data_IF_524639338670
#
_entry.id   IF_524639338670
#
_cell.length_a   1.000
_cell.length_b   1.000
_cell.length_c   1.000
_cell.angle_alpha   90.00
_cell.angle_beta   90.00
_cell.angle_gamma   90.00
#
_symmetry.space_group_name_H-M   'P 1'
#
loop_
_entity.id
_entity.type
_entity.pdbx_description
1 polymer ?
#
# COMPACT_ATOMS: atom_id res chain seq x y z
N UNK A 1 -0.60 12.73 23.94
CA UNK A 1 -1.34 11.94 22.79
C UNK A 1 -0.89 12.26 21.49
N UNK A 2 -0.22 11.64 20.38
CA UNK A 2 0.06 11.89 19.05
C UNK A 2 -0.87 12.19 18.29
N UNK A 3 -1.01 13.27 17.54
CA UNK A 3 -1.59 13.67 16.78
C UNK A 3 -1.85 12.36 15.36
N UNK A 4 -2.40 11.43 15.52
CA UNK A 4 -2.62 10.13 14.62
C UNK A 4 -2.29 10.63 13.33
N UNK A 5 -4.06 11.13 12.53
CA UNK A 5 -3.36 11.58 11.52
C UNK A 5 -2.41 12.40 11.20
N UNK A 6 -1.89 13.13 11.94
CA UNK A 6 -0.47 14.30 11.49
C UNK A 6 0.75 13.34 11.09
N UNK A 7 0.65 12.34 12.41
CA UNK A 7 1.66 11.58 11.95
C UNK A 7 2.27 10.29 10.67
N UNK A 8 0.82 10.05 10.84
CA UNK A 8 0.56 9.21 9.70
C UNK A 8 0.94 10.22 7.93
N UNK A 9 0.57 10.87 7.98
CA UNK A 9 0.45 11.99 6.78
C UNK A 9 1.82 13.04 6.39
N UNK A 10 2.57 12.93 7.64
CA UNK A 10 3.98 13.10 7.80
C UNK A 10 4.71 11.97 7.69
N UNK A 11 4.64 10.58 7.82
CA UNK A 11 5.36 9.76 7.29
C UNK A 11 4.80 8.81 5.30
N UNK A 12 3.73 9.24 5.30
CA UNK A 12 3.53 8.78 3.89
C UNK A 12 3.79 9.63 2.72
N UNK A 13 3.83 11.25 3.14
CA UNK A 13 4.77 12.28 2.39
C UNK A 13 5.84 11.75 1.63
N UNK A 14 6.60 10.96 1.97
CA UNK A 14 7.67 10.04 1.29
C UNK A 14 7.18 9.67 0.05
N UNK A 15 5.31 9.58 -0.05
CA UNK A 15 5.42 8.92 -1.56
C UNK A 15 4.75 9.84 -2.56
N UNK A 16 4.90 11.02 -1.99
CA UNK A 16 4.50 11.92 -2.99
C UNK A 16 5.62 12.47 -4.72
N UNK A 17 5.00 12.11 -5.59
CA UNK A 17 5.82 12.16 -6.77
C UNK A 17 6.65 11.42 -7.07
N UNK A 18 6.52 10.45 -6.24
CA UNK A 18 7.15 8.24 -6.38
C UNK A 18 5.97 8.01 -7.56
N UNK A 19 6.72 7.32 -8.60
CA UNK A 19 5.87 6.69 -9.21
C UNK A 19 5.52 5.27 -8.40
N UNK A 20 4.55 4.84 -8.75
CA UNK A 20 3.68 3.43 -8.61
C UNK A 20 4.95 2.32 -9.31
N UNK A 21 5.83 1.16 -9.18
CA UNK A 21 6.84 0.82 -9.59
C UNK A 21 6.61 -0.62 -9.44
N UNK A 22 5.83 -1.45 -8.16
CA UNK A 22 5.03 -2.73 -8.67
C UNK A 22 3.58 -2.86 -7.70
N UNK A 23 3.19 -3.58 -8.15
CA UNK A 23 1.77 -4.58 -7.86
C UNK A 23 1.79 -6.29 -7.47
N UNK A 24 2.01 -6.46 -6.15
CA UNK A 24 1.79 -8.10 -5.66
C UNK A 24 0.69 -8.12 -4.97
N UNK A 25 0.28 -9.69 -4.75
CA UNK A 25 0.09 -10.06 -3.59
C UNK A 25 0.57 -11.25 -2.61
N UNK A 26 0.30 -11.31 -1.17
CA UNK A 26 0.91 -12.22 -0.48
C UNK A 26 -0.48 -12.51 0.26
N UNK A 27 -0.61 -14.05 0.03
CA UNK A 27 -2.40 -14.06 0.30
C UNK A 27 -3.46 -12.94 0.37
N UNK A 28 -4.31 -12.91 1.12
CA UNK A 28 -5.36 -12.12 0.73
C UNK A 28 -4.93 -10.47 1.14
N UNK A 29 -3.57 -9.95 1.01
CA UNK A 29 -2.48 -8.81 1.29
C UNK A 29 -2.54 -8.17 -0.37
N UNK A 30 -2.90 -6.85 -0.40
CA UNK A 30 -2.42 -5.87 -1.28
C UNK A 30 -1.17 -5.78 -1.70
N UNK A 31 0.47 -5.84 -1.76
CA UNK A 31 1.30 -5.19 -1.98
C UNK A 31 2.13 -4.22 -3.37
N UNK A 32 2.37 -3.34 -2.35
CA UNK A 32 2.32 -2.20 -3.72
C UNK A 32 4.05 -1.39 -3.63
N UNK A 33 4.24 -1.10 -4.32
CA UNK A 33 6.38 -0.80 -4.46
C UNK A 33 6.05 0.78 -4.73
N UNK A 34 6.83 1.71 -4.63
CA UNK A 34 6.63 3.15 -4.95
C UNK A 34 8.22 3.49 -4.94
N UNK A 35 8.61 4.19 -6.00
CA UNK A 35 9.71 5.05 -6.04
C UNK A 35 11.18 3.93 -6.88
N UNK A 36 11.91 4.30 -7.34
CA UNK A 36 13.11 3.45 -8.09
C UNK A 36 13.07 2.03 -7.38
N UNK A 37 13.16 1.08 -8.57
CA UNK A 37 13.30 -0.04 -8.39
C UNK A 37 14.74 -0.25 -7.71
N UNK A 38 15.17 -1.13 -6.45
CA UNK A 38 16.67 -1.55 -5.99
C UNK A 38 16.56 -2.78 -5.83
N UNK A 39 17.67 -3.43 -5.78
CA UNK A 39 17.64 -4.97 -5.74
C UNK A 39 18.23 -5.05 -3.97
N UNK A 40 17.50 -6.00 -3.94
CA UNK A 40 17.63 -6.15 -2.35
C UNK A 40 17.62 -7.91 -2.17
N UNK A 41 18.87 -8.40 -1.50
CA UNK A 41 19.02 -9.79 -1.19
C UNK A 41 18.10 -10.42 -0.12
N UNK A 42 16.99 -11.31 -0.35
CA UNK A 42 16.39 -11.74 0.44
C UNK A 42 16.86 -12.81 1.79
N UNK A 43 16.36 -13.45 2.75
CA UNK A 43 16.92 -14.69 4.12
C UNK A 43 17.17 -16.08 3.38
N UNK A 44 16.99 -15.82 1.81
CA UNK A 44 17.53 -17.22 1.28
C UNK A 44 18.88 -17.14 0.19
N UNK A 45 19.33 -15.48 0.07
CA UNK A 45 20.07 -15.39 -1.18
C UNK A 45 19.45 -14.87 -1.98
N UNK A 46 18.59 -14.65 -2.81
CA UNK A 46 17.69 -14.29 -3.80
C UNK A 46 17.66 -12.93 -3.95
N UNK A 47 18.29 -12.43 -5.48
CA UNK A 47 17.98 -10.73 -5.01
C UNK A 47 16.58 -10.55 -5.29
N UNK A 48 15.89 -9.69 -4.78
CA UNK A 48 14.52 -9.42 -5.55
C UNK A 48 14.80 -7.81 -5.95
N UNK A 49 13.97 -7.04 -6.79
CA UNK A 49 13.58 -5.65 -6.99
C UNK A 49 12.53 -5.68 -6.32
N UNK A 50 12.21 -4.38 -5.14
CA UNK A 50 12.20 -3.76 -4.30
C UNK A 50 11.73 -2.45 -4.55
N UNK A 51 10.68 -1.74 -4.62
CA UNK A 51 10.59 -0.21 -4.54
C UNK A 51 11.36 0.54 -3.31
N UNK A 52 11.72 1.96 -3.36
CA UNK A 52 12.41 2.45 -2.68
C UNK A 52 11.28 2.24 -1.02
N UNK A 53 9.91 2.49 -1.02
CA UNK A 53 8.97 2.28 -0.36
C UNK A 53 7.78 1.30 -0.85
N UNK A 54 7.44 0.61 0.20
CA UNK A 54 6.55 -0.24 0.38
C UNK A 54 4.87 -0.12 0.98
N UNK A 55 3.97 -0.64 0.73
CA UNK A 55 2.86 -0.49 1.23
C UNK A 55 2.29 -1.86 1.41
N UNK A 56 1.65 -2.59 2.28
CA UNK A 56 0.96 -3.29 2.00
C UNK A 56 -0.42 -3.27 3.09
N UNK A 57 -1.68 -3.56 2.65
CA UNK A 57 -2.47 -3.33 2.75
C UNK A 57 -3.63 -4.92 3.25
N UNK A 58 -3.64 -5.11 4.24
CA UNK A 58 -4.56 -6.48 4.67
C UNK A 58 -6.02 -6.07 5.86
N UNK A 59 -6.50 -5.26 4.82
CA UNK A 59 -8.18 -4.58 5.05
C UNK A 59 -8.82 -4.42 3.73
N UNK A 60 -9.97 -3.43 4.13
CA UNK A 60 -10.70 -3.12 3.28
C UNK A 60 -9.95 -2.09 2.17
N UNK A 61 -10.30 -2.21 1.25
CA UNK A 61 -9.44 -1.39 0.30
C UNK A 61 -10.66 -1.66 -1.29
N UNK A 62 -10.46 -0.13 -1.61
CA UNK A 62 -11.00 -0.10 -3.80
C UNK A 62 -9.76 0.78 -4.37
N UNK A 63 -9.63 0.53 -5.31
CA UNK A 63 -9.32 1.01 -6.19
C UNK A 63 -10.15 1.85 -7.39
N UNK A 64 -10.55 3.21 -7.46
CA UNK A 64 -11.27 3.93 -8.39
C UNK A 64 -10.20 4.26 -9.14
N UNK A 65 -10.73 4.55 -10.31
CA UNK A 65 -10.22 5.10 -11.75
C UNK A 65 -11.24 6.56 -12.25
N UNK A 66 -11.19 6.99 -12.23
CA UNK A 66 -12.64 8.19 -12.43
C UNK A 66 -13.79 8.11 -11.82
N UNK A 67 -13.68 8.01 -10.68
CA UNK A 67 -14.69 7.74 -9.72
C UNK A 67 -15.36 6.58 -9.84
N UNK A 68 -14.84 5.36 -11.20
CA UNK A 68 -15.38 4.21 -10.97
C UNK A 68 -14.69 3.24 -10.23
N UNK A 69 -15.07 2.23 -9.74
CA UNK A 69 -14.70 1.33 -8.90
C UNK A 69 -14.07 0.34 -9.66
N UNK A 70 -12.85 0.46 -10.19
CA UNK A 70 -12.01 -1.32 -10.69
C UNK A 70 -11.74 -2.41 -9.99
N UNK A 71 -11.29 -2.00 -8.73
CA UNK A 71 -11.47 -3.60 -8.17
C UNK A 71 -11.54 -2.85 -6.77
N UNK A 72 -11.46 -4.05 -5.58
CA UNK A 72 -11.75 -4.27 -4.31
C UNK A 72 -11.07 -5.38 -3.87
N UNK A 73 -11.13 -4.98 -2.36
CA UNK A 73 -10.39 -6.33 -1.65
C UNK A 73 -11.08 -7.58 -1.36
N UNK A 74 -12.12 -7.67 -1.72
CA UNK A 74 -12.97 -9.13 -2.82
C UNK A 74 -12.67 -9.62 -3.30
N UNK A 75 -12.15 -8.86 -4.43
CA UNK A 75 -11.73 -9.24 -5.68
C UNK A 75 -10.11 -10.39 -5.13
N UNK A 76 -9.04 -9.61 -4.59
CA UNK A 76 -7.92 -10.61 -4.17
C UNK A 76 -8.37 -11.57 -3.18
N UNK A 77 -9.44 -11.92 -2.48
CA UNK A 77 -9.26 -12.62 -1.33
C UNK A 77 -10.51 -13.66 -2.29
N UNK A 78 -10.81 -13.74 -3.22
CA UNK A 78 -11.42 -14.78 -4.27
C UNK A 78 -10.51 -16.20 -4.26
N UNK A 79 -10.91 -17.13 -5.16
CA UNK A 79 -10.27 -18.07 -5.00
C UNK A 79 -8.62 -17.50 -5.85
N UNK A 80 -7.59 -18.28 -5.53
CA UNK A 80 -6.17 -18.37 -6.23
C UNK A 80 -6.12 -17.69 -7.18
N UNK A 81 -6.76 -18.47 -8.20
CA UNK A 81 -6.92 -17.93 -9.71
C UNK A 81 -7.85 -16.68 -10.06
N UNK A 82 -8.67 -16.57 -9.47
CA UNK A 82 -8.87 -15.20 -9.28
C UNK A 82 -8.30 -13.94 -8.63
N UNK A 83 -8.00 -14.07 -7.65
CA UNK A 83 -6.60 -13.17 -7.29
C UNK A 83 -5.83 -12.60 -7.68
N UNK A 84 -4.99 -14.07 -8.54
CA UNK A 84 -3.76 -13.67 -9.26
C UNK A 84 -4.52 -12.78 -10.61
N UNK A 85 -5.50 -13.17 -11.23
CA UNK A 85 -5.76 -12.60 -12.32
C UNK A 85 -6.00 -11.13 -11.77
N UNK A 86 -6.64 -11.03 -10.70
CA UNK A 86 -6.59 -9.34 -10.45
C UNK A 86 -5.62 -8.68 -9.69
N UNK A 87 -4.49 -9.53 -9.50
CA UNK A 87 -3.00 -8.36 -9.04
C UNK A 87 -2.63 -8.31 -10.51
N UNK A 88 -2.63 -9.17 -11.40
CA UNK A 88 -1.76 -8.91 -12.68
C UNK A 88 -2.78 -8.06 -13.57
N UNK A 89 -3.73 -8.08 -13.65
CA UNK A 89 -4.79 -6.80 -14.18
C UNK A 89 -4.38 -5.64 -12.97
N UNK A 90 -4.27 -5.48 -11.96
CA UNK A 90 -4.30 -3.98 -11.25
C UNK A 90 -2.51 -3.64 -11.81
N UNK A 91 -1.26 -4.85 -11.64
CA UNK A 91 0.08 -4.16 -12.46
C UNK A 91 -0.36 -3.77 -13.75
N UNK A 92 -1.20 -4.55 -14.69
CA UNK A 92 -1.18 -3.98 -16.03
C UNK A 92 -1.72 -2.63 -15.88
N UNK A 93 -2.95 -1.83 -15.22
CA UNK A 93 -3.06 -0.96 -15.31
C UNK A 93 -2.29 0.39 -14.63
N UNK A 94 -1.59 0.18 -13.47
CA UNK A 94 -1.04 0.76 -12.52
C UNK A 94 0.60 0.71 -13.20
N UNK A 95 1.19 -0.18 -13.39
CA UNK A 95 2.42 -0.09 -13.93
C UNK A 95 3.32 -0.02 -15.14
N UNK A 96 2.33 -0.90 -16.21
CA UNK A 96 2.37 -1.65 -17.51
C UNK A 96 2.13 -0.69 -18.37
N UNK A 97 0.96 -0.45 -18.38
CA UNK A 97 0.24 1.03 -19.07
C UNK A 97 1.47 2.49 -19.19
N UNK A 98 1.75 2.57 -18.34
CA UNK A 98 2.57 3.89 -18.19
C UNK A 98 2.66 4.41 -16.85
N UNK A 99 3.08 5.57 -16.52
CA UNK A 99 3.93 5.82 -15.00
C UNK A 99 2.55 6.05 -14.56
N UNK A 100 2.67 6.03 -13.43
CA UNK A 100 1.34 6.55 -12.39
C UNK A 100 2.35 6.66 -11.24
N UNK A 101 2.22 8.12 -11.21
CA UNK A 101 2.78 8.71 -9.96
C UNK A 101 1.73 9.47 -8.86
N UNK A 102 2.09 9.27 -7.58
CA UNK A 102 1.19 9.70 -6.39
C UNK A 102 1.18 11.16 -6.66
N UNK A 103 0.09 11.94 -6.92
CA UNK A 103 -0.44 13.16 -6.91
C UNK A 103 -0.11 13.60 -5.25
N UNK A 104 -0.91 13.04 -4.50
CA UNK A 104 -0.86 13.45 -2.99
C UNK A 104 -1.92 12.02 -2.05
N UNK A 105 -1.73 12.06 -0.95
CA UNK A 105 -2.01 11.36 0.16
C UNK A 105 -2.73 12.25 1.37
N UNK A 106 -4.07 11.68 1.83
CA UNK A 106 -4.82 12.36 2.33
C UNK A 106 -5.30 10.71 3.44
N UNK A 107 -5.13 11.31 5.06
CA UNK A 107 -5.48 10.61 5.62
C UNK A 107 -6.69 10.86 6.80
N UNK A 108 -7.53 9.91 7.69
CA UNK A 108 -8.52 9.90 8.12
C UNK A 108 -7.80 9.65 9.33
N UNK A 109 -8.99 10.25 10.90
CA UNK A 109 -8.56 10.19 12.01
C UNK A 109 -8.62 8.79 12.30
N UNK A 110 -9.34 7.64 11.21
CA UNK A 110 -9.43 6.28 11.87
C UNK A 110 -8.38 5.40 11.48
N UNK A 111 -7.17 5.86 10.95
CA UNK A 111 -6.22 5.45 10.22
C UNK A 111 -6.06 5.16 8.36
N UNK A 112 -7.63 5.65 8.16
CA UNK A 112 -7.60 5.08 6.65
C UNK A 112 -6.83 6.18 5.30
N UNK A 113 -6.52 5.49 4.72
CA UNK A 113 -5.68 6.54 3.34
C UNK A 113 -6.62 6.89 2.39
N UNK A 114 -6.42 7.93 1.54
CA UNK A 114 -6.59 7.55 0.26
C UNK A 114 -5.10 8.85 -0.53
N UNK A 115 -4.71 7.37 -1.23
CA UNK A 115 -3.69 7.91 -2.44
C UNK A 115 -3.78 8.01 -3.58
N UNK A 116 -4.04 9.59 -3.94
CA UNK A 116 -3.78 10.18 -5.33
C UNK A 116 -3.50 9.68 -6.14
N UNK A 117 -3.55 8.99 -7.07
CA UNK A 117 -2.46 8.80 -8.05
C UNK A 117 -2.83 9.46 -10.18
N UNK A 118 -1.54 9.89 -10.50
CA UNK A 118 -2.19 10.41 -11.71
C UNK A 118 -2.59 9.35 -12.57
N UNK A 119 -3.17 9.95 -13.66
CA UNK A 119 -4.45 9.29 -14.90
C UNK A 119 -5.75 8.98 -14.34
N UNK A 120 -5.87 9.68 -12.72
CA UNK A 120 -7.31 9.74 -12.62
C UNK A 120 -7.62 8.37 -11.42
N UNK A 121 -6.58 7.75 -10.82
CA UNK A 121 -6.44 6.92 -10.26
C UNK A 121 -6.89 7.07 -8.69
N UNK A 122 -7.74 6.30 -7.47
CA UNK A 122 -7.89 6.66 -6.70
C UNK A 122 -7.40 5.34 -5.68
N UNK A 123 -6.00 5.01 -4.53
CA UNK A 123 -6.55 3.54 -3.63
C UNK A 123 -7.14 4.80 -2.54
N UNK A 124 -8.07 4.11 -2.39
CA UNK A 124 -8.71 3.94 -0.72
C UNK A 124 -9.17 3.07 -0.03
N UNK A 125 -8.05 3.38 1.14
CA UNK A 125 -8.11 2.15 2.74
C UNK A 125 -9.25 2.61 3.54
N UNK A 126 -10.04 1.82 4.16
CA UNK A 126 -10.73 1.66 4.87
C UNK A 126 -10.16 0.25 6.58
N UNK A 127 -9.62 1.15 7.31
CA UNK A 127 -9.75 -0.04 8.41
C UNK A 127 -10.82 -0.70 8.78
N UNK A 128 -10.16 -1.84 8.92
CA UNK A 128 -11.79 -2.83 9.60
C UNK A 128 -11.67 -2.62 10.99
N UNK A 129 -11.16 -2.17 11.64
CA UNK A 129 -11.22 -1.51 13.11
C UNK A 129 -11.08 -2.87 13.94
N UNK A 130 -10.79 -4.11 13.42
CA UNK A 130 -10.66 -5.19 14.24
C UNK A 130 -8.91 -5.25 15.17
N UNK A 131 -9.41 -5.03 16.62
CA UNK A 131 -8.68 -5.43 17.63
C UNK A 131 -7.42 -6.49 17.38
N UNK A 132 -5.66 -5.97 17.39
CA UNK A 132 -4.85 -6.92 17.00
C UNK A 132 -4.17 -6.68 16.16
N UNK A 133 -5.78 -7.06 14.54
CA UNK A 133 -5.73 -7.36 13.32
C UNK A 133 -4.51 -5.92 12.79
N UNK A 134 -3.98 -6.45 12.08
CA UNK A 134 -3.37 -5.32 11.14
C UNK A 134 -4.13 -4.63 9.98
N UNK A 135 -4.14 -3.74 9.34
CA UNK A 135 -4.91 -3.35 8.66
C UNK A 135 -3.53 -2.55 7.34
N UNK A 136 -2.52 -2.26 7.76
CA UNK A 136 -1.84 -2.00 6.95
C UNK A 136 -0.39 -1.16 7.63
N UNK A 137 0.41 -1.73 6.89
CA UNK A 137 2.01 -1.00 6.59
C UNK A 137 2.52 -0.20 5.91
N UNK A 138 3.18 0.71 6.33
CA UNK A 138 4.50 1.46 5.24
C UNK A 138 5.55 1.48 5.68
N UNK A 139 6.51 0.69 4.84
CA UNK A 139 7.95 0.79 5.37
C UNK A 139 9.28 0.66 4.23
N UNK A 140 10.52 1.12 4.19
CA UNK A 140 11.59 0.74 2.99
C UNK A 140 12.32 -0.42 3.16
N UNK A 141 12.07 -1.41 2.33
CA UNK A 141 12.17 -2.65 2.17
C UNK A 141 14.03 -2.59 2.23
N UNK A 142 14.32 -3.86 2.95
CA UNK A 142 15.66 -3.73 3.09
C UNK A 142 16.57 -2.03 3.96
N UNK A 143 16.14 -1.60 4.73
CA UNK A 143 16.23 -0.76 4.90
C UNK A 143 15.63 -0.93 7.09
N UNK A 144 16.88 -1.29 7.79
CA UNK A 144 16.79 -0.94 9.06
C UNK A 144 16.31 0.38 9.45
N UNK A 145 14.51 0.86 9.45
CA UNK A 145 14.00 1.73 9.86
C UNK A 145 12.57 1.37 10.25
N UNK A 146 12.26 2.00 11.19
CA UNK A 146 10.91 1.92 11.86
C UNK A 146 9.59 1.73 10.54
N UNK A 147 8.86 0.71 10.90
CA UNK A 147 7.60 0.80 9.89
C UNK A 147 6.52 1.66 10.37
N UNK A 148 6.02 1.97 9.59
CA UNK A 148 4.12 2.55 10.05
C UNK A 148 3.26 1.47 9.83
N UNK A 149 2.67 1.04 10.98
CA UNK A 149 1.99 -0.33 10.84
C UNK A 149 0.81 0.30 11.87
N UNK A 150 -0.91 0.34 11.23
CA UNK A 150 -2.22 0.56 11.58
C UNK A 150 -2.62 -0.83 11.98
N UNK A 151 -3.13 -1.29 13.16
CA UNK A 151 -4.08 -1.35 13.83
C UNK A 151 -4.92 -1.40 14.52
N UNK A 152 -6.36 -2.08 13.38
CA UNK A 152 -7.23 -1.45 14.68
C UNK A 152 -8.25 0.24 14.75
N UNK A 153 -7.19 0.33 13.66
CA UNK A 153 -7.22 1.76 13.04
C UNK A 153 -6.37 2.85 13.68
N UNK A 154 -5.10 2.44 14.22
CA UNK A 154 -4.26 3.45 15.36
C UNK A 154 -3.33 3.21 15.30
N UNK A 155 -2.26 3.88 15.18
CA UNK A 155 -0.63 3.45 15.02
C UNK A 155 -0.46 2.55 15.91
N UNK A 156 -0.05 1.59 15.58
CA UNK A 156 1.01 0.62 16.57
C UNK A 156 1.79 0.89 17.12
N UNK A 157 2.42 0.67 18.39
CA UNK A 157 2.97 1.28 19.13
C UNK A 157 5.03 1.19 18.68
N UNK A 158 4.77 -0.31 18.46
CA UNK A 158 6.10 -1.05 16.94
C UNK A 158 6.21 -0.09 15.96
N UNK A 159 5.36 1.03 16.16
CA UNK A 159 5.71 2.08 14.70
C UNK A 159 6.72 3.23 14.96
N UNK A 160 7.50 3.13 16.17
CA UNK A 160 8.15 4.03 16.94
C UNK A 160 9.44 3.22 17.66
N UNK A 161 9.61 2.00 17.44
CA UNK A 161 10.82 1.33 18.49
C UNK A 161 11.65 1.29 16.97
#
# INVERSE_FOLDING_TARGET
MVDTQKEIGRRLSALQGLQLSSVNRAADMLTLGFGDLRPVTNFRGVIKHVGEWALHIQCAWRLEETAQVVATQEDLSGSDESAYATADHLRGLLVERGPCIVDGVSVSDDGGMIVSLSRGFRLVVTPDGIEGAEDWRFFAPGVDAAHLVIKGGAVAPESFE
#
